data_IF_241423231381
#
_entry.id   IF_241423231381
#
_cell.length_a   1.000
_cell.length_b   1.000
_cell.length_c   1.000
_cell.angle_alpha   90.00
_cell.angle_beta   90.00
_cell.angle_gamma   90.00
#
_symmetry.space_group_name_H-M   'P 1'
#
loop_
_entity.id
_entity.type
_entity.pdbx_description
1 polymer ?
#
# COMPACT_ATOMS: atom_id res chain seq x y z
N UNK A 1 -15.04 -16.52 10.79
CA UNK A 1 -13.99 -17.15 11.30
C UNK A 1 -12.72 -16.48 10.18
N UNK A 2 -11.81 -15.79 10.02
CA UNK A 2 -10.72 -15.60 9.59
C UNK A 2 -10.23 -17.22 8.68
N UNK A 3 -9.77 -17.16 7.44
CA UNK A 3 -8.95 -18.73 7.21
C UNK A 3 -8.02 -18.77 8.27
N UNK A 4 -8.61 -19.30 9.36
CA UNK A 4 -7.57 -19.27 10.66
C UNK A 4 -6.81 -20.78 10.14
N UNK A 5 -5.42 -20.33 10.45
CA UNK A 5 -4.67 -21.76 11.17
C UNK A 5 -5.10 -22.98 10.77
N UNK A 6 -5.25 -22.85 9.85
CA UNK A 6 -5.85 -24.79 9.28
C UNK A 6 -4.40 -25.48 8.24
N UNK A 7 -4.11 -24.43 7.94
CA UNK A 7 -2.97 -24.50 7.31
C UNK A 7 -1.34 -25.01 7.98
N UNK A 8 -1.22 -26.18 8.71
CA UNK A 8 0.23 -26.18 8.97
C UNK A 8 0.74 -26.63 8.48
N UNK A 9 2.21 -26.53 8.90
CA UNK A 9 3.43 -26.49 7.67
C UNK A 9 3.22 -27.92 6.97
N UNK A 10 2.61 -28.96 7.20
CA UNK A 10 2.90 -29.71 6.55
C UNK A 10 1.28 -29.73 5.18
N UNK A 11 0.32 -29.17 5.82
CA UNK A 11 -0.58 -28.93 4.90
C UNK A 11 -0.34 -27.43 3.74
N UNK A 12 0.56 -26.71 3.95
CA UNK A 12 0.82 -26.09 3.23
C UNK A 12 1.84 -27.10 2.42
N UNK A 13 2.99 -27.85 2.54
CA UNK A 13 3.32 -28.74 2.10
C UNK A 13 2.57 -29.71 1.30
N UNK A 14 1.50 -30.09 1.33
CA UNK A 14 0.60 -30.69 0.52
C UNK A 14 0.58 -30.12 -0.83
N UNK A 15 -0.14 -29.03 -0.23
CA UNK A 15 -0.69 -28.34 -1.22
C UNK A 15 0.25 -28.03 -2.52
N UNK A 16 1.57 -27.69 -2.15
CA UNK A 16 2.89 -27.55 -3.23
C UNK A 16 3.48 -28.74 -3.61
N UNK A 17 3.02 -30.23 -3.04
CA UNK A 17 3.79 -31.43 -2.70
C UNK A 17 5.26 -31.73 -4.26
N UNK A 18 4.01 -31.22 -5.62
CA UNK A 18 4.27 -31.46 -6.62
C UNK A 18 4.99 -30.43 -7.17
N UNK A 19 4.97 -28.55 -6.82
CA UNK A 19 5.18 -28.16 -7.36
C UNK A 19 6.90 -27.52 -6.86
N UNK A 20 7.79 -27.92 -7.80
CA UNK A 20 9.54 -27.06 -7.61
C UNK A 20 9.32 -25.42 -7.77
N UNK A 21 8.67 -25.04 -8.70
CA UNK A 21 8.59 -23.65 -8.99
C UNK A 21 7.22 -23.12 -8.79
N UNK A 22 8.00 -21.45 -8.51
CA UNK A 22 6.11 -20.70 -8.57
C UNK A 22 5.77 -20.69 -9.92
N UNK A 23 4.57 -21.73 -10.09
CA UNK A 23 3.75 -21.60 -11.35
C UNK A 23 3.05 -20.14 -11.78
N UNK A 24 2.98 -19.12 -10.83
CA UNK A 24 2.18 -17.90 -11.33
C UNK A 24 3.62 -17.13 -12.53
N UNK A 25 4.55 -17.80 -12.41
CA UNK A 25 5.52 -16.77 -13.85
C UNK A 25 4.58 -17.07 -15.13
N UNK A 26 5.37 -15.71 -15.26
CA UNK A 26 6.18 -14.79 -15.43
C UNK A 26 5.30 -13.77 -14.96
N UNK A 27 3.98 -13.38 -14.96
CA UNK A 27 3.44 -12.55 -14.22
C UNK A 27 3.18 -12.38 -12.70
N UNK A 28 3.46 -13.69 -11.84
CA UNK A 28 2.90 -13.84 -10.91
C UNK A 28 1.77 -13.52 -10.28
N UNK A 29 0.68 -13.34 -11.00
CA UNK A 29 -0.85 -13.37 -10.84
C UNK A 29 -1.30 -14.68 -9.82
N UNK A 30 -1.67 -14.26 -9.08
CA UNK A 30 -2.33 -15.40 -8.54
C UNK A 30 -3.93 -16.52 -9.20
N UNK A 31 -3.42 -17.80 -8.38
CA UNK A 31 -4.79 -18.25 -9.15
C UNK A 31 -6.48 -18.40 -8.42
N UNK A 32 -6.28 -17.17 -7.74
CA UNK A 32 -7.22 -17.18 -6.95
C UNK A 32 -8.76 -15.52 -7.42
N UNK A 33 -9.88 -16.19 -6.93
CA UNK A 33 -11.02 -15.16 -7.47
C UNK A 33 -11.04 -13.59 -6.43
N UNK A 34 -11.18 -12.35 -6.73
CA UNK A 34 -11.29 -11.53 -5.67
C UNK A 34 -12.49 -12.18 -4.89
N UNK A 35 -12.21 -11.66 -3.30
CA UNK A 35 -13.32 -11.50 -2.26
C UNK A 35 -14.63 -10.50 -2.66
N UNK A 36 -15.69 -10.79 -2.62
CA UNK A 36 -17.06 -9.94 -3.62
C UNK A 36 -18.04 -9.88 -2.24
N UNK A 37 -17.91 -8.44 -1.93
CA UNK A 37 -19.03 -8.24 -0.49
C UNK A 37 -20.13 -8.46 -0.94
N UNK A 38 -21.25 -8.87 -0.17
CA UNK A 38 -21.97 -10.01 0.04
C UNK A 38 -22.35 -11.49 -0.38
N UNK A 39 -21.24 -12.00 -1.33
CA UNK A 39 -21.23 -13.14 -1.06
C UNK A 39 -20.38 -14.08 -0.38
N UNK A 40 -19.02 -13.41 -0.50
CA UNK A 40 -17.69 -13.71 0.90
C UNK A 40 -17.91 -12.45 1.47
N UNK A 41 -17.44 -13.12 3.07
CA UNK A 41 -17.82 -12.46 4.24
C UNK A 41 -15.99 -11.83 4.43
N UNK A 42 -15.15 -12.48 3.87
CA UNK A 42 -13.39 -12.95 4.22
C UNK A 42 -12.47 -12.22 3.26
N UNK A 43 -11.47 -11.73 3.38
CA UNK A 43 -10.85 -11.27 2.49
C UNK A 43 -10.17 -12.90 1.61
N UNK A 44 -9.65 -12.83 0.25
CA UNK A 44 -9.24 -13.74 -0.16
C UNK A 44 -8.13 -14.67 0.39
N UNK A 45 -7.60 -15.59 0.34
CA UNK A 45 -6.73 -16.86 1.29
C UNK A 45 -6.19 -16.82 -0.52
N UNK A 46 -4.15 -16.53 -0.45
CA UNK A 46 -3.62 -17.31 -1.39
C UNK A 46 -2.75 -18.49 -0.64
N UNK A 47 -2.19 -19.27 -1.42
CA UNK A 47 -0.91 -20.39 -0.83
C UNK A 47 0.39 -19.86 -1.49
N UNK A 48 0.24 -18.99 -2.28
CA UNK A 48 1.98 -18.97 -2.23
C UNK A 48 2.15 -16.79 -2.06
N UNK A 49 3.16 -16.64 -1.63
CA UNK A 49 3.88 -15.80 -1.30
C UNK A 49 3.52 -14.35 -2.25
N UNK A 50 3.35 -13.34 -1.81
CA UNK A 50 3.46 -12.07 -2.38
C UNK A 50 4.80 -11.84 -3.99
N UNK A 51 3.97 -11.51 -5.27
CA UNK A 51 4.59 -11.75 -6.43
C UNK A 51 5.91 -11.27 -6.30
N UNK A 52 6.48 -10.16 -5.74
CA UNK A 52 7.33 -8.79 -6.38
C UNK A 52 8.86 -9.48 -5.86
N UNK A 53 9.04 -9.98 -4.90
CA UNK A 53 10.41 -10.90 -4.63
C UNK A 53 10.56 -11.68 -6.01
N UNK A 54 9.48 -12.64 -6.21
CA UNK A 54 10.00 -13.86 -7.60
C UNK A 54 9.89 -12.76 -8.55
N UNK A 55 9.36 -11.95 -9.09
CA UNK A 55 8.97 -11.43 -10.15
C UNK A 55 10.39 -10.41 -10.00
N UNK A 56 10.53 -10.08 -9.23
CA UNK A 56 12.23 -8.98 -9.62
C UNK A 56 13.25 -9.87 -9.63
N UNK A 57 13.68 -11.60 -9.24
CA UNK A 57 14.36 -12.17 -9.73
C UNK A 57 14.35 -12.85 -10.88
N UNK A 58 12.94 -12.58 -11.28
CA UNK A 58 12.72 -12.94 -13.03
C UNK A 58 13.49 -11.95 -14.02
N UNK A 59 12.91 -10.76 -13.43
CA UNK A 59 13.12 -9.14 -14.18
C UNK A 59 14.57 -9.55 -14.16
N UNK A 60 15.37 -9.40 -13.12
CA UNK A 60 16.89 -9.16 -13.03
C UNK A 60 17.59 -10.28 -13.73
N UNK A 61 16.93 -11.28 -13.78
CA UNK A 61 17.09 -12.75 -14.89
C UNK A 61 17.16 -12.12 -16.27
N UNK A 62 16.34 -11.42 -17.13
CA UNK A 62 16.18 -11.03 -18.31
C UNK A 62 16.65 -9.59 -18.57
N UNK A 63 16.82 -9.08 -17.54
CA UNK A 63 17.22 -7.19 -17.52
C UNK A 63 18.17 -6.94 -16.20
N UNK A 64 19.36 -7.42 -16.30
CA UNK A 64 20.55 -7.50 -15.20
C UNK A 64 20.59 -5.69 -14.87
N UNK A 65 20.47 -4.75 -15.97
CA UNK A 65 20.74 -3.52 -16.00
C UNK A 65 20.19 -2.66 -15.35
N UNK A 66 19.05 -2.96 -14.75
CA UNK A 66 18.21 -2.40 -13.94
C UNK A 66 18.83 -2.02 -12.69
N UNK A 67 19.63 -2.85 -12.43
CA UNK A 67 20.74 -2.74 -10.85
C UNK A 67 20.89 -1.12 -10.96
N UNK A 68 21.36 -0.94 -12.31
CA UNK A 68 21.97 0.22 -11.92
C UNK A 68 20.82 1.60 -11.90
N UNK A 69 19.62 1.71 -11.98
CA UNK A 69 19.36 2.56 -10.80
C UNK A 69 19.13 2.37 -9.59
N UNK A 70 19.84 1.65 -9.08
CA UNK A 70 19.57 1.51 -7.77
C UNK A 70 20.81 2.67 -6.78
N UNK A 71 20.27 3.18 -5.73
CA UNK A 71 20.61 3.94 -5.31
C UNK A 71 19.89 5.25 -3.99
N UNK A 72 19.76 6.43 -4.18
CA UNK A 72 19.32 7.17 -3.48
C UNK A 72 18.98 8.58 -4.69
N UNK A 73 18.29 9.83 -4.45
CA UNK A 73 18.44 10.87 -4.43
C UNK A 73 17.67 11.62 -4.12
N UNK A 74 18.70 12.74 -4.18
CA UNK A 74 19.11 14.02 -3.13
C UNK A 74 17.88 15.06 -3.35
N UNK A 75 17.21 15.09 -4.50
CA UNK A 75 15.67 16.03 -4.27
C UNK A 75 14.63 15.57 -3.63
N UNK A 76 14.25 14.84 -3.25
CA UNK A 76 13.40 14.44 -2.18
C UNK A 76 13.73 15.47 -0.60
N UNK A 77 14.92 15.33 -0.57
CA UNK A 77 15.67 16.23 0.66
C UNK A 77 15.26 18.29 0.28
N UNK A 78 15.25 18.24 -0.85
CA UNK A 78 14.91 19.69 -1.25
C UNK A 78 13.25 19.77 -1.02
N UNK A 79 12.74 19.06 -1.72
CA UNK A 79 11.26 18.50 -2.07
C UNK A 79 10.57 18.74 -0.32
N UNK A 80 11.45 18.14 0.49
CA UNK A 80 10.70 18.00 1.95
C UNK A 80 10.76 19.55 2.94
N UNK A 81 11.85 20.03 2.56
CA UNK A 81 12.70 21.71 3.17
C UNK A 81 11.57 22.85 2.97
N UNK A 82 11.14 22.89 1.61
CA UNK A 82 9.87 23.24 0.83
C UNK A 82 8.81 23.07 0.98
N UNK A 83 8.40 21.64 1.37
CA UNK A 83 7.02 21.60 1.79
C UNK A 83 6.75 21.79 2.84
N UNK A 84 7.93 21.80 3.86
CA UNK A 84 8.05 21.97 5.80
C UNK A 84 7.62 23.42 5.21
N UNK A 85 8.63 24.23 4.96
CA UNK A 85 8.76 25.92 4.74
C UNK A 85 7.54 26.33 4.36
N UNK A 86 6.71 26.05 3.32
CA UNK A 86 5.50 26.27 3.04
C UNK A 86 4.21 26.05 3.94
N UNK A 87 4.41 24.70 4.75
CA UNK A 87 3.18 24.60 5.26
C UNK A 87 3.29 25.32 7.03
N UNK A 88 4.70 25.67 7.22
CA UNK A 88 4.91 26.71 8.44
C UNK A 88 4.68 28.12 8.14
N UNK A 89 4.74 28.58 6.79
CA UNK A 89 4.44 29.91 6.49
C UNK A 89 2.56 29.77 6.53
N UNK A 90 1.88 28.88 5.59
CA UNK A 90 0.71 28.64 5.69
C UNK A 90 -0.06 28.99 7.08
N UNK A 91 0.65 27.74 8.29
CA UNK A 91 -0.02 27.88 9.21
C UNK A 91 0.54 29.49 10.27
N UNK A 92 1.64 29.84 10.05
CA UNK A 92 2.07 31.43 10.49
C UNK A 92 0.46 32.47 9.91
N UNK A 93 0.34 32.20 8.54
CA UNK A 93 -0.66 33.05 7.83
C UNK A 93 -1.65 33.13 8.38
N UNK A 94 -2.60 32.03 8.51
CA UNK A 94 -3.68 31.56 8.68
C UNK A 94 -3.78 31.77 10.79
N UNK A 95 -2.90 31.53 11.04
CA UNK A 95 -2.61 31.95 12.37
C UNK A 95 -2.64 32.94 13.23
N UNK A 96 -1.89 33.68 12.51
CA UNK A 96 -1.42 35.18 13.06
C UNK A 96 -1.98 36.16 12.09
N UNK A 97 -2.43 36.22 11.01
CA UNK A 97 -2.41 37.26 9.34
C UNK A 97 -3.58 37.28 9.53
N UNK A 98 -3.96 36.30 8.92
CA UNK A 98 -5.67 36.03 8.09
C UNK A 98 -6.28 35.30 9.14
N UNK A 99 -6.57 35.74 10.32
CA UNK A 99 -7.58 34.88 11.55
C UNK A 99 -8.91 34.64 11.42
N UNK A 100 -9.75 35.56 10.65
CA UNK A 100 -10.96 35.83 10.37
C UNK A 100 -11.12 35.15 8.82
N UNK A 101 -10.11 34.21 8.35
CA UNK A 101 -10.30 33.61 7.09
C UNK A 101 -10.77 32.28 7.07
N UNK A 102 -11.87 32.21 8.00
CA UNK A 102 -12.08 30.84 8.55
C UNK A 102 -12.02 29.54 7.20
N UNK A 103 -13.00 30.01 6.48
CA UNK A 103 -13.87 29.37 5.12
C UNK A 103 -12.30 29.04 4.01
N UNK A 104 -11.64 30.17 4.24
CA UNK A 104 -10.22 30.15 2.74
C UNK A 104 -9.25 29.61 3.60
N UNK A 105 -8.75 29.48 4.73
CA UNK A 105 -8.00 28.29 5.64
C UNK A 105 -8.43 27.00 5.38
N UNK A 106 -9.89 26.74 5.55
CA UNK A 106 -10.27 25.00 5.17
C UNK A 106 -10.29 24.49 3.42
N UNK A 107 -10.47 25.40 2.77
CA UNK A 107 -10.40 25.22 1.52
C UNK A 107 -8.55 25.68 1.23
N UNK A 108 -7.91 26.47 1.77
CA UNK A 108 -6.40 25.80 1.51
C UNK A 108 -5.75 24.58 2.10
N UNK A 109 -6.59 24.56 3.26
CA UNK A 109 -6.00 23.02 4.02
C UNK A 109 -6.02 22.24 3.43
N UNK A 110 -7.08 21.84 2.47
CA UNK A 110 -7.93 21.27 1.38
C UNK A 110 -7.15 21.13 0.35
N UNK A 111 -7.00 21.80 -0.05
CA UNK A 111 -6.31 21.57 -1.88
C UNK A 111 -4.69 21.88 -1.72
N UNK A 112 -3.99 22.92 -0.86
CA UNK A 112 -2.66 23.07 -0.75
C UNK A 112 -2.17 22.04 0.67
N UNK A 113 -2.46 22.16 1.71
CA UNK A 113 -1.91 22.01 2.82
C UNK A 113 -2.54 19.82 2.73
N UNK A 114 -3.22 19.55 2.19
CA UNK A 114 -3.95 18.13 1.86
C UNK A 114 -2.57 17.50 1.02
N UNK A 115 -2.50 18.18 -0.05
CA UNK A 115 -1.68 17.40 -1.17
C UNK A 115 -0.05 17.83 -0.46
N UNK A 116 0.43 18.66 0.09
CA UNK A 116 1.55 18.61 0.59
C UNK A 116 1.68 17.54 1.83
N UNK A 117 0.81 16.89 2.92
CA UNK A 117 0.78 16.27 3.61
C UNK A 117 0.73 14.82 3.03
N UNK A 118 -0.03 14.24 2.19
CA UNK A 118 -0.06 13.48 1.16
C UNK A 118 1.07 13.28 0.83
N UNK A 119 1.92 14.52 0.12
CA UNK A 119 3.63 14.53 -0.87
C UNK A 119 4.46 13.99 0.67
N UNK A 120 4.42 14.75 1.76
CA UNK A 120 5.22 13.96 2.95
C UNK A 120 5.15 12.37 3.47
N UNK A 121 3.44 12.13 3.17
CA UNK A 121 3.72 10.96 3.38
C UNK A 121 4.59 9.32 2.14
N UNK A 122 4.36 10.37 1.35
CA UNK A 122 5.46 9.83 0.30
C UNK A 122 7.16 9.98 0.35
N UNK A 123 7.29 11.16 0.89
CA UNK A 123 8.52 11.77 1.48
C UNK A 123 8.96 10.17 2.22
N UNK A 124 8.05 9.87 3.12
CA UNK A 124 8.28 9.06 4.18
C UNK A 124 8.48 7.66 3.79
N UNK A 125 7.54 7.07 2.63
CA UNK A 125 7.73 5.85 2.05
C UNK A 125 9.51 6.23 1.30
N UNK A 126 9.98 7.19 0.38
CA UNK A 126 11.52 7.45 0.28
C UNK A 126 12.50 7.33 1.38
N UNK A 127 12.17 8.18 2.83
CA UNK A 127 13.55 7.32 3.65
C UNK A 127 13.49 6.51 4.22
N UNK A 128 12.11 5.73 4.47
CA UNK A 128 11.86 4.13 4.61
C UNK A 128 12.60 3.52 3.88
N UNK A 129 13.13 3.69 3.17
CA UNK A 129 13.93 2.54 2.30
C UNK A 129 14.94 3.19 1.99
N UNK A 130 16.03 3.93 2.29
CA UNK A 130 16.85 4.99 2.53
C UNK A 130 17.35 5.14 1.31
N UNK A 131 16.15 6.10 0.37
CA UNK A 131 16.54 6.63 -0.89
C UNK A 131 16.56 8.03 -0.80
N UNK A 132 16.79 9.10 0.19
CA UNK A 132 16.60 10.42 0.30
C UNK A 132 18.41 10.89 0.07
N UNK A 133 19.46 10.01 0.54
CA UNK A 133 20.27 10.36 0.80
C UNK A 133 21.62 9.02 1.48
N UNK A 134 22.65 9.34 1.11
CA UNK A 134 23.47 7.80 1.31
C UNK A 134 23.69 7.19 2.75
N UNK A 135 22.95 7.84 4.01
CA UNK A 135 23.06 6.81 5.22
C UNK A 135 22.05 7.04 5.41
N UNK A 136 21.62 5.99 6.56
CA UNK A 136 20.02 5.44 6.75
C UNK A 136 20.20 6.53 8.37
N UNK A 137 21.00 7.46 8.37
CA UNK A 137 20.93 8.54 10.07
C UNK A 137 20.31 9.67 9.05
N UNK A 138 20.90 9.82 8.03
CA UNK A 138 19.99 11.20 7.26
C UNK A 138 19.19 11.15 7.02
N UNK A 139 18.54 9.78 5.95
CA UNK A 139 17.45 9.60 5.54
C UNK A 139 16.27 9.43 7.33
N UNK A 140 16.66 9.31 8.57
CA UNK A 140 15.91 9.10 9.70
C UNK A 140 15.79 10.78 9.98
N UNK A 141 16.53 11.35 9.86
CA UNK A 141 16.48 12.90 9.75
C UNK A 141 15.50 13.78 8.84
N UNK A 142 15.76 13.22 7.79
CA UNK A 142 14.54 13.58 6.13
C UNK A 142 13.06 13.35 6.51
N UNK A 143 13.01 12.40 7.57
CA UNK A 143 11.90 12.02 7.82
C UNK A 143 11.15 12.73 9.34
N UNK A 144 11.54 13.08 10.00
CA UNK A 144 11.50 13.70 11.22
C UNK A 144 11.34 14.98 11.09
N UNK A 145 12.02 15.49 9.67
CA UNK A 145 12.21 16.90 9.31
C UNK A 145 10.55 16.94 8.61
N UNK A 146 10.77 16.24 7.95
CA UNK A 146 9.24 16.34 6.84
C UNK A 146 7.71 16.00 7.80
N UNK A 147 7.89 15.36 9.19
CA UNK A 147 7.18 15.22 10.46
C UNK A 147 6.77 17.01 10.85
N UNK A 148 7.78 17.58 10.94
CA UNK A 148 7.02 18.93 11.44
C UNK A 148 5.77 19.26 11.37
N UNK A 149 5.19 19.69 9.73
CA UNK A 149 3.96 19.99 9.60
C UNK A 149 2.51 18.96 10.00
N UNK A 150 3.00 17.79 10.37
CA UNK A 150 1.97 16.60 10.63
C UNK A 150 1.89 16.49 12.02
N UNK A 151 2.37 17.52 12.56
CA UNK A 151 1.53 17.30 14.13
C UNK A 151 1.25 16.17 15.18
N UNK A 152 1.68 15.03 14.38
CA UNK A 152 1.76 13.55 14.97
C UNK A 152 3.12 12.98 14.73
N UNK A 153 3.70 12.56 15.74
CA UNK A 153 4.81 11.60 15.65
C UNK A 153 4.62 10.32 14.54
N UNK A 154 4.98 10.51 13.24
CA UNK A 154 4.47 9.44 12.19
C UNK A 154 6.00 8.85 11.74
N UNK A 155 6.91 9.62 11.23
CA UNK A 155 7.93 9.33 10.56
C UNK A 155 8.81 7.89 10.84
N UNK A 156 8.79 7.75 11.87
CA UNK A 156 9.58 6.31 12.68
C UNK A 156 8.52 5.41 12.69
N UNK A 157 7.89 5.59 13.17
CA UNK A 157 6.36 4.32 13.23
C UNK A 157 5.90 3.95 11.57
N UNK A 158 5.80 4.93 11.04
CA UNK A 158 5.76 4.54 9.13
C UNK A 158 6.69 3.83 8.75
N UNK A 159 7.98 4.40 9.03
CA UNK A 159 9.58 3.21 8.57
C UNK A 159 9.55 1.68 8.93
N UNK A 160 9.16 1.47 10.56
CA UNK A 160 8.75 0.26 10.83
C UNK A 160 7.72 -0.36 9.68
N UNK A 161 6.66 0.05 10.09
CA UNK A 161 5.40 -0.75 9.50
C UNK A 161 5.27 -1.03 8.35
N UNK A 162 6.10 -0.04 6.88
CA UNK A 162 5.69 -0.12 5.75
C UNK A 162 7.16 -0.96 5.52
N UNK A 163 8.55 -1.12 6.11
CA UNK A 163 9.14 -2.33 5.76
C UNK A 163 8.59 -3.87 6.33
N UNK A 164 7.83 -3.56 7.01
CA UNK A 164 6.86 -5.02 7.92
C UNK A 164 6.00 -5.37 6.40
N UNK A 165 5.30 -4.68 6.02
CA UNK A 165 4.07 -4.50 4.78
C UNK A 165 4.90 -5.12 3.51
N UNK A 166 6.12 -4.82 3.57
CA UNK A 166 7.22 -5.14 2.25
C UNK A 166 7.15 -6.76 2.46
N UNK A 167 8.10 -6.68 3.57
CA UNK A 167 8.93 -8.08 3.96
C UNK A 167 7.53 -9.10 4.09
N UNK A 168 6.26 -8.98 4.85
CA UNK A 168 5.12 -9.95 4.88
C UNK A 168 3.80 -8.99 4.35
N UNK A 169 3.97 -8.48 2.95
CA UNK A 169 2.80 -8.47 2.23
C UNK A 169 1.15 -9.16 2.25
N UNK A 170 0.19 -8.84 3.33
CA UNK A 170 -0.88 -9.87 2.93
C UNK A 170 -0.51 -10.96 4.26
N UNK A 171 0.38 -11.11 4.88
CA UNK A 171 0.58 -12.31 5.98
C UNK A 171 -0.15 -11.57 7.24
N UNK A 172 -1.19 -12.46 7.13
CA UNK A 172 -2.32 -12.08 8.50
C UNK A 172 -1.60 -12.05 9.94
N UNK A 173 -2.08 -10.71 10.30
CA UNK A 173 -1.09 -10.58 11.87
C UNK A 173 -0.20 -10.04 11.70
N UNK A 174 0.91 -9.81 10.78
CA UNK A 174 2.31 -8.96 10.22
C UNK A 174 2.06 -7.87 9.57
N UNK A 175 1.10 -8.14 8.28
CA UNK A 175 0.90 -6.77 7.68
C UNK A 175 0.08 -5.85 8.38
N UNK A 176 0.56 -4.49 8.42
CA UNK A 176 -0.45 -3.31 8.98
C UNK A 176 -1.31 -2.75 8.06
N UNK A 177 -1.25 -2.95 6.93
CA UNK A 177 -1.65 -2.72 5.65
C UNK A 177 -3.31 -3.46 5.72
N UNK A 178 -3.22 -4.52 6.57
CA UNK A 178 -4.64 -5.02 6.21
C UNK A 178 -5.35 -4.54 7.32
N UNK A 179 -6.80 -4.45 6.84
CA UNK A 179 -7.94 -4.10 7.89
C UNK A 179 -7.89 -4.79 8.79
N UNK A 180 -8.60 -4.38 9.89
CA UNK A 180 -8.80 -5.38 11.21
C UNK A 180 -10.23 -5.85 11.18
N UNK A 181 -10.43 -6.79 11.74
CA UNK A 181 -11.75 -7.55 11.66
C UNK A 181 -13.24 -6.74 11.68
N UNK A 182 -13.10 -5.94 12.64
CA UNK A 182 -14.21 -4.95 13.17
C UNK A 182 -14.42 -4.22 11.79
N UNK A 183 -13.00 -3.73 11.35
CA UNK A 183 -13.29 -2.72 9.57
C UNK A 183 -13.97 -3.35 8.80
N UNK A 184 -13.81 -4.51 8.73
CA UNK A 184 -14.62 -5.49 7.66
C UNK A 184 -15.98 -5.95 7.96
N UNK A 185 -16.29 -6.14 8.93
CA UNK A 185 -17.90 -6.13 9.61
C UNK A 185 -18.55 -4.71 9.89
N UNK A 186 -18.04 -3.69 10.24
CA UNK A 186 -19.07 -2.36 10.65
C UNK A 186 -18.92 -1.23 9.13
N UNK A 187 -17.87 -1.49 8.40
CA UNK A 187 -17.96 -0.81 7.13
C UNK A 187 -18.63 -1.65 6.16
N UNK A 188 -18.45 -2.70 5.63
CA UNK A 188 -18.92 -3.70 4.98
C UNK A 188 -18.85 -2.81 3.60
N UNK A 189 -20.40 -3.32 2.83
CA UNK A 189 -20.63 -2.63 1.75
C UNK A 189 -21.42 -1.95 1.48
N UNK A 190 -21.59 -0.52 2.53
CA UNK A 190 -21.96 0.47 2.46
C UNK A 190 -21.55 1.23 1.83
N UNK A 191 -22.20 2.18 1.15
CA UNK A 191 -21.27 3.75 0.24
C UNK A 191 -21.53 4.90 1.56
N UNK A 192 -22.00 4.74 2.29
CA UNK A 192 -22.13 5.55 3.41
C UNK A 192 -20.77 5.59 4.55
N UNK A 193 -20.99 4.33 4.97
CA UNK A 193 -19.81 3.72 6.14
C UNK A 193 -18.51 3.83 5.37
N UNK A 194 -18.25 3.61 3.89
CA UNK A 194 -17.19 3.54 3.01
C UNK A 194 -16.70 5.30 3.10
N UNK A 195 -17.78 5.95 2.82
CA UNK A 195 -17.04 7.35 2.80
C UNK A 195 -17.06 8.24 3.63
N UNK A 196 -17.03 8.09 5.01
CA UNK A 196 -17.09 8.41 6.36
C UNK A 196 -16.04 7.95 6.61
N UNK A 197 -15.67 6.03 6.50
CA UNK A 197 -14.39 5.86 6.82
C UNK A 197 -13.08 6.43 6.36
N UNK A 198 -13.21 6.59 4.91
CA UNK A 198 -12.10 7.17 4.09
C UNK A 198 -11.72 8.72 4.25
N UNK A 199 -12.52 8.86 5.48
CA UNK A 199 -12.06 11.01 5.96
C UNK A 199 -11.47 10.50 7.19
N UNK A 200 -11.71 9.55 7.58
CA UNK A 200 -11.14 8.90 8.75
C UNK A 200 -9.61 8.18 8.33
N UNK A 201 -9.36 8.08 7.01
CA UNK A 201 -8.52 6.35 7.22
C UNK A 201 -6.95 6.42 7.32
N UNK A 202 -6.37 7.43 7.63
CA UNK A 202 -5.42 7.92 8.24
C UNK A 202 -5.13 7.65 9.40
N UNK A 203 -6.20 8.00 10.34
CA UNK A 203 -6.45 7.59 11.65
C UNK A 203 -6.18 5.84 11.92
N UNK A 204 -7.29 5.18 10.76
CA UNK A 204 -7.54 3.85 11.36
C UNK A 204 -5.79 3.33 10.98
N UNK A 205 -4.71 3.90 9.95
CA UNK A 205 -3.75 3.18 10.41
C UNK A 205 -2.90 3.16 11.70
N UNK A 206 -2.74 4.05 11.67
CA UNK A 206 -2.59 4.26 13.46
C UNK A 206 -3.30 3.46 14.50
N UNK A 207 -4.69 3.26 14.33
CA UNK A 207 -5.30 2.30 15.12
C UNK A 207 -4.62 0.64 14.63
N UNK A 208 -4.25 0.22 13.33
CA UNK A 208 -3.80 -0.86 12.96
C UNK A 208 -2.65 -1.33 13.55
N UNK A 209 -1.41 -0.50 13.49
CA UNK A 209 -0.09 -0.49 13.89
C UNK A 209 -0.24 -0.60 15.39
N UNK A 210 -1.03 0.58 16.17
CA UNK A 210 -1.34 -0.29 17.95
C UNK A 210 -2.02 -1.30 18.05
N UNK A 211 -2.45 -2.06 16.91
CA UNK A 211 -3.49 -3.27 17.09
C UNK A 211 -1.83 -4.74 17.06
N UNK A 212 -0.98 -3.80 16.45
CA UNK A 212 -0.22 -5.07 16.59
C UNK A 212 0.74 -4.86 18.15
N UNK A 213 0.38 -3.95 18.93
CA UNK A 213 0.87 -4.16 20.36
C UNK A 213 2.62 -4.40 20.57
N UNK A 214 3.41 -3.22 19.70
CA UNK A 214 4.91 -3.72 19.23
C UNK A 214 5.36 -2.50 20.04
N UNK A 215 6.20 -3.24 20.82
CA UNK A 215 7.41 -2.00 21.64
C UNK A 215 7.83 -0.92 20.81
N UNK A 216 7.79 0.50 21.17
CA UNK A 216 8.33 1.91 20.59
C UNK A 216 10.09 1.45 20.59
N UNK A 217 10.33 1.70 19.48
CA UNK A 217 11.56 1.48 19.26
C UNK A 217 12.51 2.77 19.81
N UNK A 218 13.68 2.72 20.18
CA UNK A 218 14.46 3.97 20.53
C UNK A 218 14.47 5.27 19.29
N UNK A 219 14.14 5.18 18.06
CA UNK A 219 13.75 5.79 17.09
C UNK A 219 12.47 6.52 17.04
N UNK A 220 11.29 5.75 17.34
CA UNK A 220 9.97 6.43 17.51
C UNK A 220 10.00 7.42 18.69
N UNK A 221 10.81 6.65 19.80
CA UNK A 221 10.73 7.73 21.38
C UNK A 221 11.88 8.97 20.76
N UNK A 222 12.81 9.29 20.03
CA UNK A 222 13.22 10.22 18.82
C UNK A 222 12.15 11.00 18.23
N UNK A 223 11.38 10.36 17.63
CA UNK A 223 10.57 11.27 16.48
C UNK A 223 8.95 11.81 17.48
N UNK A 224 9.07 11.39 18.72
CA UNK A 224 8.11 11.76 19.44
C UNK A 224 8.51 13.00 20.14
N UNK A 225 9.89 12.78 21.09
CA UNK A 225 10.31 14.09 21.82
C UNK A 225 10.42 15.24 20.44
N UNK A 226 11.05 14.94 19.16
CA UNK A 226 11.20 16.05 18.33
C UNK A 226 9.75 16.25 17.71
N UNK A 227 8.80 15.85 17.84
CA UNK A 227 7.57 16.51 17.40
C UNK A 227 6.93 16.79 18.32
N UNK A 228 6.30 16.62 19.45
CA UNK A 228 5.85 17.52 20.52
C UNK A 228 7.07 18.58 20.46
N UNK A 229 7.89 18.75 20.97
CA UNK A 229 9.02 19.87 20.80
C UNK A 229 8.92 21.05 19.52
N UNK A 230 8.50 20.35 18.44
CA UNK A 230 7.99 21.02 17.04
C UNK A 230 7.00 21.41 17.39
N UNK A 231 5.83 20.58 17.77
CA UNK A 231 4.15 21.41 18.42
C UNK A 231 4.26 22.13 19.14
N UNK A 232 5.31 21.95 19.97
CA UNK A 232 5.61 23.00 21.04
C UNK A 232 5.58 24.60 20.46
N UNK A 233 7.00 24.47 19.66
CA UNK A 233 7.30 25.66 18.95
C UNK A 233 6.01 26.37 17.90
N UNK A 234 5.60 25.57 17.51
CA UNK A 234 4.23 26.06 16.29
C UNK A 234 3.06 27.00 17.26
N UNK A 235 2.39 25.87 18.26
CA UNK A 235 1.88 26.77 18.98
C UNK A 235 2.18 27.98 19.58
N UNK A 236 3.52 28.22 20.31
CA UNK A 236 3.95 29.34 20.59
C UNK A 236 4.09 30.61 19.08
N UNK A 237 4.42 30.22 18.00
CA UNK A 237 4.92 30.98 16.81
C UNK A 237 3.21 31.53 16.07
N UNK A 238 3.18 30.63 16.01
CA UNK A 238 1.38 30.15 15.00
C UNK A 238 0.16 30.38 16.07
N UNK A 239 0.11 30.00 16.83
CA UNK A 239 -1.02 29.97 17.70
C UNK A 239 -1.59 28.37 17.48
N UNK A 240 -2.80 28.59 18.21
CA UNK A 240 -4.06 27.59 17.78
C UNK A 240 -4.14 27.39 16.50
N UNK A 241 -4.90 28.82 16.23
CA UNK A 241 -5.55 28.60 14.83
C UNK A 241 -4.08 28.12 13.96
N UNK A 242 -3.26 28.23 13.95
CA UNK A 242 -2.27 28.14 12.99
C UNK A 242 -1.81 26.25 13.17
N UNK A 243 -2.10 25.91 14.52
CA UNK A 243 -2.22 24.10 14.48
C UNK A 243 -3.43 23.47 14.29
N UNK A 244 -4.17 24.79 14.32
CA UNK A 244 -5.79 23.76 13.47
C UNK A 244 -5.55 23.55 11.79
N UNK A 245 -4.83 24.94 11.04
CA UNK A 245 -4.93 24.63 10.22
C UNK A 245 -3.88 23.44 9.57
N UNK A 246 -2.64 23.08 10.17
CA UNK A 246 -1.98 21.53 9.92
C UNK A 246 -2.95 20.49 10.56
N UNK A 247 -3.55 20.23 11.79
CA UNK A 247 -4.37 19.22 11.96
C UNK A 247 -5.19 18.94 10.36
N UNK A 248 -6.13 20.50 10.30
CA UNK A 248 -7.13 20.16 9.28
C UNK A 248 -6.08 19.61 7.40
N UNK A 249 -5.34 20.40 7.46
CA UNK A 249 -4.55 19.59 5.86
C UNK A 249 -4.04 18.20 6.53
N UNK A 250 -3.45 17.82 7.56
CA UNK A 250 -3.32 16.60 7.60
C UNK A 250 -4.48 15.06 7.52
N UNK A 251 -5.78 15.89 8.37
CA UNK A 251 -6.88 15.46 8.30
C UNK A 251 -7.57 14.77 6.71
N UNK A 252 -8.00 15.98 6.19
CA UNK A 252 -8.08 16.24 4.59
C UNK A 252 -7.22 15.92 3.84
N UNK A 253 -5.81 15.89 4.01
CA UNK A 253 -4.63 15.11 3.00
C UNK A 253 -4.80 13.50 3.34
N UNK A 254 -4.93 12.64 4.24
CA UNK A 254 -5.00 11.18 4.48
C UNK A 254 -6.31 10.69 4.54
N UNK A 255 -7.40 11.69 4.31
CA UNK A 255 -8.93 11.09 4.03
C UNK A 255 -9.07 11.63 2.50
N UNK A 256 -10.33 12.22 2.16
CA UNK A 256 -10.51 11.86 0.85
C UNK A 256 -10.31 12.94 -0.25
N UNK A 257 -8.33 13.27 0.08
CA UNK A 257 -7.74 13.58 -1.14
C UNK A 257 -7.48 12.78 -1.70
N UNK A 258 -7.56 12.81 -3.41
CA UNK A 258 -7.11 11.84 -4.32
C UNK A 258 -5.97 11.22 -3.86
N UNK A 259 -4.64 12.34 -3.45
CA UNK A 259 -3.32 11.94 -2.82
C UNK A 259 -3.09 10.58 -2.52
N UNK A 260 -4.81 10.59 -1.25
CA UNK A 260 -4.55 9.79 -0.50
C UNK A 260 -5.32 7.90 -0.97
N UNK A 261 -5.39 7.97 -2.21
CA UNK A 261 -5.88 7.03 -2.93
C UNK A 261 -4.92 5.93 -3.24
N UNK A 262 -3.68 6.31 -3.25
CA UNK A 262 -2.78 4.95 -3.62
C UNK A 262 -3.19 4.09 -2.11
N UNK A 263 -3.73 4.26 -0.58
CA UNK A 263 -4.10 3.24 0.44
C UNK A 263 -5.07 2.15 -0.10
N UNK A 264 -5.71 2.39 -1.10
CA UNK A 264 -6.87 2.18 -1.72
C UNK A 264 -6.33 1.20 -2.73
N UNK A 265 -5.83 2.02 -3.83
CA UNK A 265 -5.61 1.72 -5.23
C UNK A 265 -4.31 -0.11 -4.86
N UNK A 266 -3.10 0.74 -3.96
CA UNK A 266 -2.17 -0.10 -3.81
C UNK A 266 -2.74 -1.82 -4.01
N UNK A 267 -2.94 -2.05 -2.82
CA UNK A 267 -3.44 -3.86 -2.44
C UNK A 267 -4.59 -4.02 -2.38
N UNK A 268 -5.98 -2.88 -2.93
CA UNK A 268 -7.28 -4.12 -2.62
C UNK A 268 -7.24 -4.49 -4.35
N UNK A 269 -8.05 -5.39 -4.46
CA UNK A 269 -8.31 -6.34 -5.38
C UNK A 269 -9.40 -5.95 -6.10
N UNK A 270 -8.98 -5.31 -7.73
CA UNK A 270 -10.08 -4.77 -8.40
C UNK A 270 -10.11 -5.82 -9.09
N UNK A 271 -9.42 -6.96 -9.54
CA UNK A 271 -9.16 -7.96 -10.76
C UNK A 271 -8.73 -8.75 -9.90
N UNK A 272 -9.40 -10.55 -10.57
CA UNK A 272 -8.88 -11.64 -9.76
C UNK A 272 -7.34 -11.99 -10.07
N UNK A 273 -6.69 -12.40 -9.59
CA UNK A 273 -5.18 -12.83 -9.36
C UNK A 273 -4.72 -11.66 -9.10
N UNK A 274 -4.69 -10.16 -9.01
CA UNK A 274 -3.84 -9.27 -8.89
C UNK A 274 -4.08 -8.95 -7.65
N UNK A 275 -3.14 -8.90 -6.84
CA UNK A 275 -2.45 -8.16 -5.13
C UNK A 275 -2.35 -6.89 -4.98
N UNK A 276 -1.49 -5.93 -6.36
CA UNK A 276 -0.88 -5.26 -6.47
C UNK A 276 -0.81 -4.53 -7.60
N UNK A 277 -1.37 -2.66 -7.54
CA UNK A 277 -1.94 -2.38 -8.52
C UNK A 277 -0.86 -1.03 -9.04
N UNK A 278 -0.30 -0.56 -10.24
CA UNK A 278 0.33 0.90 -10.17
C UNK A 278 -0.90 1.63 -10.89
N UNK A 279 -0.76 2.85 -10.38
CA UNK A 279 -1.08 4.11 -11.17
C UNK A 279 -0.31 4.70 -12.05
N UNK A 280 -0.63 4.45 -13.43
CA UNK A 280 0.12 5.77 -14.03
C UNK A 280 -0.63 7.22 -14.88
N UNK A 281 -1.51 7.51 -14.20
CA UNK A 281 -1.76 8.82 -14.18
C UNK A 281 -1.09 10.04 -14.15
N UNK A 282 -1.50 11.77 -14.66
CA UNK A 282 -0.78 12.51 -14.24
C UNK A 282 -0.89 13.15 -12.75
N UNK A 283 -1.27 12.43 -11.83
CA UNK A 283 -1.05 12.46 -10.70
C UNK A 283 0.32 12.33 -9.70
N UNK A 284 1.07 11.20 -10.65
CA UNK A 284 2.30 10.68 -10.35
C UNK A 284 3.36 12.04 -10.60
N UNK A 285 3.48 12.96 -11.30
CA UNK A 285 4.08 14.06 -11.69
C UNK A 285 4.08 15.01 -10.25
N UNK A 286 2.83 15.21 -9.61
CA UNK A 286 2.68 16.04 -8.18
C UNK A 286 3.11 14.93 -7.22
N UNK A 287 3.17 13.48 -6.84
CA UNK A 287 3.14 12.60 -5.99
C UNK A 287 4.15 11.81 -6.37
N UNK A 288 5.60 12.71 -6.91
CA UNK A 288 6.66 11.21 -6.79
C UNK A 288 6.65 10.11 -7.57
N UNK A 289 6.05 10.24 -8.27
CA UNK A 289 5.79 8.67 -9.15
C UNK A 289 5.24 7.51 -8.55
N UNK A 290 4.60 7.67 -6.93
CA UNK A 290 4.47 6.48 -5.79
C UNK A 290 3.11 6.00 -6.63
N UNK A 291 2.72 6.45 -7.62
CA UNK A 291 1.63 5.29 -8.69
C UNK A 291 2.81 4.21 -9.38
N UNK A 292 3.92 4.24 -9.66
CA UNK A 292 4.75 3.29 -9.94
C UNK A 292 4.89 1.67 -8.57
N UNK A 293 3.79 1.27 -8.74
CA UNK A 293 4.01 0.84 -6.92
C UNK A 293 4.01 -0.84 -7.48
N UNK A 294 3.98 -1.32 -8.50
CA UNK A 294 4.14 -2.95 -8.34
C UNK A 294 5.86 -2.82 -8.78
N UNK A 295 6.47 -1.42 -9.69
CA UNK A 295 7.81 -1.38 -9.86
C UNK A 295 8.50 -1.11 -8.86
N UNK A 296 8.04 -0.14 -8.06
CA UNK A 296 8.46 0.09 -6.50
C UNK A 296 8.53 -1.27 -5.61
N UNK A 297 7.77 -1.98 -5.82
CA UNK A 297 7.64 -3.32 -4.61
C UNK A 297 8.64 -4.46 -4.75
N UNK A 298 8.69 -4.25 -6.48
CA UNK A 298 9.73 -5.23 -7.24
C UNK A 298 11.06 -4.68 -6.75
N UNK A 299 11.57 -3.30 -6.40
CA UNK A 299 12.52 -2.67 -6.80
C UNK A 299 12.58 -1.72 -5.62
N UNK A 300 12.34 -1.55 -4.44
CA UNK A 300 12.44 -0.94 -3.62
C UNK A 300 13.86 -0.12 -3.12
N UNK A 301 14.75 -0.22 -3.71
CA UNK A 301 16.28 0.19 -3.41
C UNK A 301 16.43 1.40 -5.03
N UNK A 302 15.31 1.24 -5.75
CA UNK A 302 15.14 2.40 -6.99
C UNK A 302 14.30 3.49 -6.26
N UNK A 303 14.88 4.71 -6.38
CA UNK A 303 14.15 6.44 -6.19
C UNK A 303 13.20 6.80 -7.21
N UNK A 304 12.44 7.58 -6.45
CA UNK A 304 10.57 7.70 -7.03
C UNK A 304 11.33 8.35 -8.57
N UNK A 305 12.67 8.79 -8.75
CA UNK A 305 12.57 9.77 -9.92
C UNK A 305 12.89 8.44 -11.08
N UNK A 306 13.21 7.33 -10.94
CA UNK A 306 13.76 6.63 -11.95
C UNK A 306 12.91 5.13 -12.09
N UNK A 307 11.89 4.81 -10.84
CA UNK A 307 10.97 4.14 -11.02
C UNK A 307 9.95 3.75 -12.74
N UNK A 308 9.68 4.94 -13.49
CA UNK A 308 9.45 5.36 -14.62
C UNK A 308 10.38 3.85 -15.54
N UNK A 309 11.43 4.65 -15.35
CA UNK A 309 12.61 3.89 -16.12
C UNK A 309 11.99 2.09 -16.23
N UNK A 310 12.52 1.69 -14.88
CA UNK A 310 11.99 0.34 -14.79
C UNK A 310 10.77 -0.68 -15.61
N UNK A 311 9.85 0.37 -15.45
CA UNK A 311 8.52 0.34 -16.53
C UNK A 311 8.63 0.21 -18.04
N UNK A 312 9.52 0.93 -18.25
CA UNK A 312 10.58 0.84 -20.09
C UNK A 312 10.96 -0.26 -20.66
N UNK A 313 11.87 -0.48 -19.43
CA UNK A 313 13.13 -1.94 -19.57
C UNK A 313 12.47 -2.89 -19.44
N UNK A 314 11.51 -2.81 -18.80
CA UNK A 314 11.01 -4.60 -18.35
C UNK A 314 9.24 -4.45 -18.65
N UNK A 315 8.40 -3.80 -19.95
CA UNK A 315 6.95 -3.77 -20.22
C UNK A 315 6.81 -4.87 -20.58
N UNK A 316 6.92 -6.05 -20.46
CA UNK A 316 6.74 -7.53 -21.07
C UNK A 316 5.80 -7.58 -19.20
N UNK A 317 6.63 -7.01 -17.94
CA UNK A 317 5.82 -7.72 -17.14
C UNK A 317 5.17 -6.81 -15.91
N UNK A 318 5.15 -5.64 -16.94
CA UNK A 318 4.26 -4.37 -16.25
C UNK A 318 2.85 -4.19 -16.93
N UNK A 319 3.61 -3.84 -18.15
CA UNK A 319 1.88 -3.77 -19.07
C UNK A 319 0.38 -4.87 -19.19
N UNK A 320 1.01 -5.86 -19.20
CA UNK A 320 0.08 -7.01 -18.97
C UNK A 320 -1.04 -6.85 -17.34
N UNK A 321 -0.40 -6.27 -16.26
CA UNK A 321 -1.16 -5.67 -14.86
C UNK A 321 -2.18 -4.98 -14.92
N UNK A 322 -3.33 -4.96 -14.53
CA UNK A 322 -4.00 -3.98 -14.33
C UNK A 322 -3.32 -2.93 -13.45
N UNK A 323 -4.27 -1.59 -14.11
CA UNK A 323 -3.50 -0.50 -13.68
C UNK A 323 -4.95 0.85 -13.72
N UNK A 324 -4.22 1.82 -12.49
CA UNK A 324 -5.18 2.92 -12.47
C UNK A 324 -4.71 4.09 -13.22
N UNK A 325 -5.32 4.51 -13.97
CA UNK A 325 -5.02 6.28 -14.73
C UNK A 325 -6.06 7.31 -13.91
N UNK A 326 -6.59 7.11 -12.87
CA UNK A 326 -7.90 8.12 -12.15
C UNK A 326 -7.44 7.62 -10.76
N UNK A 327 -7.05 8.25 -9.67
CA UNK A 327 -7.32 8.70 -7.82
C UNK A 327 -8.55 8.61 -7.63
N UNK A 328 -9.04 9.79 -8.23
CA UNK A 328 -10.56 10.05 -8.21
C UNK A 328 -11.56 8.74 -8.61
N UNK A 329 -11.21 7.95 -9.53
CA UNK A 329 -12.04 7.31 -9.88
C UNK A 329 -11.89 6.14 -8.81
N UNK A 330 -10.12 5.78 -8.43
CA UNK A 330 -10.02 4.91 -7.09
C UNK A 330 -11.32 4.99 -6.02
N UNK A 331 -11.00 6.35 -5.24
CA UNK A 331 -11.68 6.20 -4.17
C UNK A 331 -13.34 6.86 -4.45
N UNK A 332 -13.44 7.13 -5.71
CA UNK A 332 -15.35 6.97 -6.02
C UNK A 332 -15.66 5.37 -6.18
N UNK A 333 -14.76 4.74 -6.98
CA UNK A 333 -15.24 3.28 -7.21
C UNK A 333 -15.32 2.69 -5.85
N UNK A 334 -14.40 2.72 -5.15
CA UNK A 334 -14.44 1.96 -3.24
C UNK A 334 -15.69 2.12 -2.84
N UNK A 335 -15.83 3.23 -2.67
CA UNK A 335 -17.33 4.07 -2.27
C UNK A 335 -18.36 3.34 -2.91
N UNK A 336 -18.59 3.33 -4.06
CA UNK A 336 -19.71 3.55 -5.15
C UNK A 336 -20.13 2.34 -5.34
N UNK A 337 -18.72 1.79 -5.61
CA UNK A 337 -18.88 0.03 -6.51
C UNK A 337 -19.76 -1.05 -5.51
N UNK A 338 -20.51 -1.72 -5.73
CA UNK A 338 -21.04 -3.21 -4.73
C UNK A 338 -20.30 -4.19 -4.82
N UNK A 339 -18.50 -4.36 -5.39
CA UNK A 339 -17.47 -5.28 -5.54
C UNK A 339 -16.73 -4.77 -4.71
N UNK A 340 -16.38 -3.73 -3.98
CA UNK A 340 -14.78 -3.51 -3.00
C UNK A 340 -15.88 -2.82 -2.03
N UNK A 341 -15.05 -3.39 -0.72
CA UNK A 341 -15.41 -2.87 0.75
C UNK A 341 -13.97 -3.42 1.81
N UNK A 342 -13.68 -3.07 2.70
CA UNK A 342 -12.63 -3.34 3.25
C UNK A 342 -12.00 -4.91 3.07
N UNK A 343 -12.82 -5.81 2.60
CA UNK A 343 -12.10 -7.14 3.10
C UNK A 343 -12.23 -7.34 1.45
N UNK A 344 -11.52 -6.04 0.38
CA UNK A 344 -11.09 -6.78 -0.91
C UNK A 344 -9.93 -6.77 -0.62
N UNK A 345 -9.27 -7.50 -0.35
CA UNK A 345 -7.80 -7.87 -0.22
C UNK A 345 -7.33 -9.56 -0.45
N UNK A 346 -6.19 -9.63 -0.51
CA UNK A 346 -5.60 -11.17 0.20
C UNK A 346 -5.15 -11.18 0.93
N UNK A 347 -4.86 -12.34 1.79
CA UNK A 347 -4.17 -13.08 2.89
C UNK A 347 -4.07 -14.52 2.39
N UNK A 348 -2.74 -13.87 3.27
CA UNK A 348 -1.47 -15.51 3.72
C UNK A 348 -1.34 -15.92 5.22
N UNK A 349 -0.95 -17.18 4.83
CA UNK A 349 -0.64 -17.43 6.75
C UNK A 349 0.86 -17.35 6.36
N UNK A 350 1.01 -17.16 7.82
CA UNK A 350 2.61 -16.88 8.07
C UNK A 350 3.50 -18.48 7.13
N UNK A 351 2.93 -19.45 7.15
CA UNK A 351 3.76 -20.78 6.72
C UNK A 351 3.75 -20.69 5.52
N UNK A 352 2.39 -20.50 4.79
CA UNK A 352 2.30 -20.38 3.50
C UNK A 352 3.42 -19.77 2.97
N UNK A 353 3.30 -17.97 3.16
CA UNK A 353 4.38 -17.12 2.91
C UNK A 353 5.82 -17.60 3.18
N UNK A 354 6.35 -18.26 4.24
CA UNK A 354 7.57 -18.99 4.79
C UNK A 354 8.26 -20.18 3.51
N UNK A 355 6.95 -21.09 3.57
CA UNK A 355 7.17 -22.26 2.22
C UNK A 355 7.54 -21.79 1.07
N UNK A 356 6.61 -20.47 0.68
CA UNK A 356 6.45 -20.40 -0.87
C UNK A 356 7.73 -19.74 -0.57
N UNK A 357 8.25 -18.97 0.02
CA UNK A 357 9.28 -18.00 -0.19
C UNK A 357 10.96 -18.64 -0.23
N UNK A 358 10.68 -20.08 0.43
CA UNK A 358 11.73 -21.10 0.52
C UNK A 358 11.94 -22.40 -0.80
N UNK A 359 11.20 -22.51 -1.18
CA UNK A 359 10.79 -23.80 -1.23
C UNK A 359 10.27 -23.41 -3.36
N UNK A 360 9.65 -22.81 -3.36
CA UNK A 360 9.01 -22.50 -4.52
C UNK A 360 10.14 -21.81 -5.51
N UNK A 361 11.19 -22.11 -6.18
CA UNK A 361 12.02 -21.14 -7.45
C UNK A 361 11.13 -20.54 -8.39
N UNK A 362 12.29 -19.64 -9.19
CA UNK A 362 12.03 -18.50 -10.23
C UNK A 362 12.40 -19.41 -11.13
N UNK A 363 12.08 -20.55 -12.48
CA UNK A 363 12.40 -20.94 -13.26
C UNK A 363 13.27 -20.43 -14.63
N UNK A 364 14.11 -20.96 -14.81
CA UNK A 364 15.24 -20.16 -15.80
C UNK A 364 13.97 -20.50 -17.32
N UNK A 365 14.54 -19.83 -18.03
CA UNK A 365 13.67 -19.42 -19.60
C UNK A 365 13.40 -20.74 -20.39
N UNK A 366 14.79 -21.51 -19.83
CA UNK A 366 14.59 -22.78 -20.38
C UNK A 366 13.69 -24.10 -19.51
N UNK A 367 13.83 -23.71 -18.01
CA UNK A 367 12.58 -24.21 -17.47
C UNK A 367 11.34 -24.17 -17.58
N UNK A 368 10.89 -22.75 -17.74
CA UNK A 368 9.94 -22.30 -18.24
C UNK A 368 8.99 -22.78 -19.56
N UNK A 369 10.05 -23.24 -20.60
CA UNK A 369 9.25 -23.70 -21.78
C UNK A 369 9.03 -25.18 -20.99
N UNK A 370 9.80 -25.49 -20.05
CA UNK A 370 9.75 -27.42 -20.25
C UNK A 370 8.38 -27.28 -19.58
N UNK A 371 7.90 -26.73 -18.73
CA UNK A 371 6.96 -26.51 -17.53
C UNK A 371 5.80 -26.02 -17.59
N UNK A 372 6.22 -25.33 -18.89
CA UNK A 372 4.63 -24.68 -19.71
C UNK A 372 3.39 -25.54 -19.82
N UNK A 373 3.35 -26.71 -20.49
CA UNK A 373 2.30 -27.42 -20.00
C UNK A 373 1.55 -27.87 -19.04
N UNK A 374 2.33 -28.00 -18.10
CA UNK A 374 1.80 -28.39 -16.68
C UNK A 374 1.64 -27.51 -15.94
N UNK A 375 1.79 -25.99 -15.90
CA UNK A 375 1.65 -24.45 -16.11
C UNK A 375 -0.04 -24.60 -16.52
N UNK A 376 -0.24 -25.23 -17.83
CA UNK A 376 -1.60 -25.09 -18.58
C UNK A 376 -2.40 -25.74 -17.85
N UNK A 377 -2.16 -26.95 -17.85
CA UNK A 377 -2.88 -27.99 -17.37
C UNK A 377 -3.27 -27.28 -15.74
N UNK A 378 -2.54 -26.68 -14.68
CA UNK A 378 -2.89 -26.49 -13.42
C UNK A 378 -3.94 -25.51 -13.68
N UNK A 379 -3.72 -23.92 -14.18
CA UNK A 379 -4.93 -22.93 -14.89
C UNK A 379 -6.19 -23.48 -15.28
N UNK A 380 -6.04 -24.43 -15.97
CA UNK A 380 -7.08 -25.25 -16.66
C UNK A 380 -7.84 -25.67 -15.50
N UNK A 381 -7.62 -26.79 -14.74
CA UNK A 381 -7.97 -27.26 -13.51
C UNK A 381 -8.93 -26.60 -12.12
N UNK A 382 -7.69 -25.47 -12.15
CA UNK A 382 -8.10 -24.32 -11.13
C UNK A 382 -9.11 -23.15 -11.90
N UNK A 383 -9.59 -23.32 -13.14
CA UNK A 383 -10.73 -22.56 -14.01
C UNK A 383 -11.90 -23.68 -13.80
N UNK A 384 -12.23 -24.83 -14.17
CA UNK A 384 -13.13 -25.77 -13.61
C UNK A 384 -13.57 -25.86 -12.59
N UNK A 385 -12.66 -25.83 -11.31
CA UNK A 385 -13.53 -26.15 -10.08
C UNK A 385 -14.26 -25.22 -9.65
N UNK A 386 -13.23 -23.45 -10.05
CA UNK A 386 -13.99 -22.24 -9.79
C UNK A 386 -15.56 -22.35 -10.54
N UNK A 387 -15.63 -22.73 -11.62
CA UNK A 387 -17.02 -22.67 -12.39
C UNK A 387 -17.67 -23.63 -11.91
N UNK A 388 -17.35 -24.96 -11.44
CA UNK A 388 -18.33 -26.09 -10.57
C UNK A 388 -18.61 -25.45 -9.52
N UNK A 389 -17.60 -24.47 -8.86
CA UNK A 389 -18.44 -23.92 -7.62
C UNK A 389 -19.48 -22.91 -7.66
N UNK A 390 -19.74 -21.99 -8.87
CA UNK A 390 -20.42 -21.65 -9.19
C UNK A 390 -21.99 -21.59 -9.40
N UNK A 391 -21.62 -22.89 -10.26
CA UNK A 391 -22.57 -23.61 -10.70
C UNK A 391 -23.32 -23.83 -9.43
N UNK A 392 -22.57 -24.75 -8.61
CA UNK A 392 -23.31 -24.85 -7.13
C UNK A 392 -23.97 -24.17 -6.52
N UNK A 393 -23.17 -22.60 -6.42
CA UNK A 393 -23.82 -21.26 -5.89
C UNK A 393 -24.81 -21.21 -6.33
N UNK A 394 -25.17 -21.02 -7.33
CA UNK A 394 -26.74 -20.75 -8.47
C UNK A 394 -27.27 -21.87 -8.23
N UNK A 395 -27.13 -22.73 -8.34
CA UNK A 395 -28.04 -23.93 -8.10
C UNK A 395 -28.90 -24.05 -6.68
N UNK A 396 -27.75 -23.72 -5.45
CA UNK A 396 -27.95 -23.07 -4.13
C UNK A 396 -28.80 -22.01 -4.12
N UNK A 397 -28.97 -21.00 -4.67
CA UNK A 397 -29.26 -19.79 -4.61
C UNK A 397 -30.70 -20.03 -5.19
N UNK A 398 -30.61 -20.76 -6.38
CA UNK A 398 -32.47 -20.95 -6.51
C UNK A 398 -33.03 -21.81 -6.06
N UNK A 399 -32.64 -22.90 -5.02
CA UNK A 399 -32.81 -23.42 -4.42
C UNK A 399 -33.97 -22.53 -2.90
N UNK A 400 -33.13 -21.59 -3.29
CA UNK A 400 -33.75 -20.67 -1.47
C UNK A 400 -34.81 -19.80 -2.15
N UNK A 401 -35.07 -19.46 -3.07
CA UNK A 401 -36.51 -18.79 -3.63
C UNK A 401 -37.84 -19.38 -4.41
N UNK A 402 -37.21 -20.78 -3.94
CA UNK A 402 -38.56 -21.58 -4.51
C UNK A 402 -38.64 -21.90 -2.83
#
# INVERSE_FOLDING_TARGET
MPPHDTSSPEAVQALHKDEQFDMRFPSYLGFWKRSVPGLDEQPRFDMYDEPHRKRKQQILQDHPEIETLYGYDTSSIWITLTTVCVQMLLAYTFGRVLTDWNWTMVLVAYAIGGSISTQIGIIFHEFTHNLCAATTLQNRWVGNIGNIPLVVPLAQSFRRYHLEHHTYQGVYGYDPDLPLEWEIRLIGNDPVRKFFWLIIYGIMYIGRGLAQQKQLSRWELINWAWSFACDFVIIKVCGWRGMLYLVLSVLLGFGLHPGAAHFIQEHYTFRDGQETYSYYGSGNTFWLNIGYHNEHHDFPLVPWTKLPEIKRMAPEYYDNLACHTSWWAVLYMFVTSSLLAPQSRVVRTIDAHRYARKNLRVPTNDEAEKIAPEKDALVDRIKKAADMSMEKARAFSIAKVQ
#
